data_IF_252176052350
#
_entry.id   IF_252176052350
#
_cell.length_a   1.000
_cell.length_b   1.000
_cell.length_c   1.000
_cell.angle_alpha   90.00
_cell.angle_beta   90.00
_cell.angle_gamma   90.00
#
_symmetry.space_group_name_H-M   'P 1'
#
loop_
_entity.id
_entity.type
_entity.pdbx_description
1 polymer ?
#
# COMPACT_ATOMS: atom_id res chain seq x y z
N UNK A 1 21.20 0.81 27.10
CA UNK A 1 20.35 1.92 27.36
C UNK A 1 20.71 2.80 26.84
N UNK A 2 21.75 2.94 25.68
CA UNK A 2 22.39 3.87 24.42
C UNK A 2 22.71 3.34 23.47
N UNK A 3 21.74 2.47 22.48
CA UNK A 3 21.41 1.56 21.56
C UNK A 3 20.76 1.48 21.04
N UNK A 4 19.75 1.52 19.85
CA UNK A 4 18.79 1.46 19.60
C UNK A 4 19.10 0.58 17.86
N UNK A 5 17.92 -0.08 17.66
CA UNK A 5 18.03 -0.41 16.26
C UNK A 5 17.88 0.48 15.07
N UNK A 6 18.51 0.52 14.04
CA UNK A 6 17.99 1.15 12.59
C UNK A 6 17.65 0.89 11.55
N UNK A 7 16.39 0.62 11.40
CA UNK A 7 15.23 -0.11 10.36
C UNK A 7 15.89 0.45 8.87
N UNK A 8 16.59 0.30 7.94
CA UNK A 8 16.95 0.78 6.36
C UNK A 8 16.69 -0.40 5.59
N UNK A 9 15.37 -0.02 5.09
CA UNK A 9 14.46 -1.30 4.13
C UNK A 9 15.97 -1.01 2.93
N UNK A 10 15.62 -2.32 2.15
CA UNK A 10 16.88 -2.66 1.31
C UNK A 10 17.21 -1.91 0.13
N UNK A 11 15.94 -0.82 -0.10
CA UNK A 11 15.95 0.26 -1.34
C UNK A 11 16.33 1.70 -0.80
N UNK A 12 16.42 1.93 -0.04
CA UNK A 12 16.23 2.88 0.64
C UNK A 12 17.86 3.34 0.88
N UNK A 13 18.05 4.97 0.41
CA UNK A 13 19.26 5.42 0.82
C UNK A 13 20.41 5.48 1.81
N UNK A 14 19.75 4.91 3.03
CA UNK A 14 20.20 4.48 4.12
C UNK A 14 21.09 3.43 4.15
N UNK A 15 20.43 2.07 3.72
CA UNK A 15 21.12 1.03 3.34
C UNK A 15 22.12 1.13 2.48
N UNK A 16 21.90 1.79 1.63
CA UNK A 16 23.08 2.19 0.43
C UNK A 16 24.32 2.68 0.82
N UNK A 17 23.84 3.64 1.86
CA UNK A 17 24.85 4.27 3.04
C UNK A 17 25.55 3.59 3.75
N UNK A 18 24.94 2.87 4.00
CA UNK A 18 25.23 1.65 5.10
C UNK A 18 26.49 0.67 4.31
N UNK A 19 25.92 0.03 3.00
CA UNK A 19 26.86 -0.98 2.28
C UNK A 19 28.30 0.29 2.04
N UNK A 20 28.17 1.15 1.90
CA UNK A 20 29.03 2.21 1.22
C UNK A 20 30.04 1.76 2.58
N UNK A 21 29.81 2.27 3.34
CA UNK A 21 30.62 2.54 4.42
C UNK A 21 31.12 0.71 4.87
N UNK A 22 30.83 -0.01 4.90
CA UNK A 22 31.01 -1.46 5.07
C UNK A 22 32.13 -1.47 4.36
N UNK A 23 32.08 -1.54 3.43
CA UNK A 23 33.18 -1.50 1.88
C UNK A 23 34.39 -0.81 2.47
N UNK A 24 34.53 0.28 3.80
CA UNK A 24 35.57 0.96 4.29
C UNK A 24 36.10 0.47 5.30
N UNK A 25 35.57 -0.64 5.93
CA UNK A 25 35.46 -0.67 7.40
C UNK A 25 35.55 -0.34 8.34
N UNK A 26 34.67 0.98 8.46
CA UNK A 26 34.90 2.48 9.10
C UNK A 26 33.46 2.27 9.87
N UNK A 27 33.74 2.97 11.13
CA UNK A 27 31.82 2.98 11.55
C UNK A 27 31.30 4.07 10.93
N UNK A 28 29.91 3.99 10.43
CA UNK A 28 29.31 5.08 9.80
C UNK A 28 28.92 6.18 10.98
N UNK A 29 28.94 7.20 10.65
CA UNK A 29 28.48 8.03 11.79
C UNK A 29 26.83 8.65 11.40
N UNK A 30 26.11 8.46 12.24
CA UNK A 30 24.60 9.00 11.96
C UNK A 30 23.95 10.14 13.02
N UNK A 31 23.22 10.58 12.57
CA UNK A 31 22.53 11.81 13.72
C UNK A 31 21.11 11.80 12.74
N UNK A 32 20.10 11.95 14.15
CA UNK A 32 18.34 11.68 13.92
C UNK A 32 18.29 12.84 14.42
N UNK A 33 18.01 13.80 13.73
CA UNK A 33 16.94 14.85 14.23
C UNK A 33 15.04 14.44 14.34
N UNK A 34 15.09 14.94 15.79
CA UNK A 34 13.42 14.98 16.03
C UNK A 34 12.98 16.68 15.69
N UNK A 35 11.41 16.28 15.80
CA UNK A 35 10.79 17.96 15.53
C UNK A 35 11.38 19.47 14.34
N UNK A 36 11.50 20.29 15.01
CA UNK A 36 11.51 21.73 14.11
C UNK A 36 10.38 21.79 13.52
N UNK A 37 10.84 22.47 11.99
CA UNK A 37 9.83 22.35 10.85
C UNK A 37 9.19 21.62 10.16
N UNK A 38 8.09 21.49 10.36
CA UNK A 38 7.59 20.59 9.96
C UNK A 38 7.71 19.92 8.28
N UNK A 39 8.23 21.25 7.74
CA UNK A 39 8.23 20.56 6.51
C UNK A 39 9.72 19.41 6.06
N UNK A 40 10.35 19.16 7.52
CA UNK A 40 11.57 18.56 7.50
C UNK A 40 10.84 17.31 7.31
N UNK A 41 10.27 16.76 8.07
CA UNK A 41 9.33 15.55 8.37
C UNK A 41 8.74 15.21 6.85
N UNK A 42 7.98 16.09 6.21
CA UNK A 42 7.61 15.91 4.74
C UNK A 42 8.68 15.56 3.83
N UNK A 43 9.81 16.15 3.69
CA UNK A 43 10.85 16.57 2.93
C UNK A 43 11.51 14.91 2.99
N UNK A 44 11.84 14.43 4.21
CA UNK A 44 12.43 13.20 4.33
C UNK A 44 12.04 11.99 3.53
N UNK A 45 10.33 12.28 3.58
CA UNK A 45 9.53 11.04 3.01
C UNK A 45 9.49 11.66 1.38
N UNK A 46 9.91 12.91 0.74
CA UNK A 46 9.48 12.77 -0.50
C UNK A 46 10.41 11.64 -1.13
N UNK A 47 9.98 11.48 -2.68
CA UNK A 47 10.55 10.61 -3.44
C UNK A 47 11.69 11.11 -4.37
N UNK A 48 12.29 11.88 -3.69
CA UNK A 48 13.60 12.42 -4.66
C UNK A 48 14.38 11.39 -4.93
N UNK A 49 15.62 12.42 -6.34
CA UNK A 49 16.65 11.61 -6.68
C UNK A 49 17.24 11.62 -5.84
N UNK A 50 18.65 10.27 -5.90
CA UNK A 50 19.41 10.11 -4.95
C UNK A 50 20.28 11.65 -4.84
N UNK A 51 20.51 12.43 -5.82
CA UNK A 51 21.86 12.89 -5.30
C UNK A 51 20.88 14.58 -5.31
N UNK A 52 19.88 14.71 -4.81
CA UNK A 52 18.84 15.61 -4.26
C UNK A 52 19.11 15.93 -2.92
N UNK A 53 19.56 16.89 -1.94
CA UNK A 53 18.89 16.47 -0.67
C UNK A 53 18.02 17.07 -0.03
N UNK A 54 17.34 16.54 0.55
CA UNK A 54 15.91 17.14 1.65
C UNK A 54 15.72 18.03 1.49
N UNK A 55 16.84 18.40 2.66
CA UNK A 55 16.98 19.99 2.75
C UNK A 55 16.78 21.47 1.92
N UNK A 56 16.92 20.72 0.68
CA UNK A 56 16.85 21.69 -0.43
C UNK A 56 15.45 21.82 -0.64
N UNK A 57 14.82 20.27 -0.66
CA UNK A 57 12.80 20.43 -0.69
C UNK A 57 12.19 21.43 0.37
N UNK A 58 13.01 21.04 1.35
CA UNK A 58 12.49 21.86 2.64
C UNK A 58 12.60 23.09 2.59
N UNK A 59 13.86 23.46 1.64
CA UNK A 59 14.37 24.96 1.82
C UNK A 59 13.35 25.83 0.45
N UNK A 60 13.03 25.02 -0.15
CA UNK A 60 12.06 25.53 -1.47
C UNK A 60 10.80 25.41 -0.90
N UNK A 61 10.09 24.59 -0.19
CA UNK A 61 8.64 24.57 -0.09
C UNK A 61 8.23 25.70 1.32
N UNK A 62 9.43 26.01 2.25
CA UNK A 62 9.41 27.07 2.66
C UNK A 62 9.84 28.38 2.22
N UNK A 63 10.10 28.53 0.77
CA UNK A 63 10.95 29.98 0.91
C UNK A 63 11.66 30.39 1.18
N UNK A 64 12.51 29.41 2.16
CA UNK A 64 13.92 30.16 2.86
C UNK A 64 14.31 29.08 3.46
N UNK A 65 16.07 29.25 3.31
CA UNK A 65 17.05 28.43 3.24
C UNK A 65 17.09 27.62 5.20
N UNK A 66 17.17 26.55 4.85
CA UNK A 66 16.93 25.44 6.16
C UNK A 66 18.51 26.08 6.46
N UNK A 67 18.56 26.42 7.94
CA UNK A 67 20.10 26.61 8.87
C UNK A 67 20.31 25.24 9.17
N UNK A 68 21.37 24.99 8.99
CA UNK A 68 22.37 24.10 9.77
C UNK A 68 23.35 24.04 10.73
N UNK A 69 23.27 23.47 11.64
CA UNK A 69 24.25 23.36 12.16
C UNK A 69 24.99 21.88 12.60
N UNK A 70 26.15 22.39 12.80
CA UNK A 70 27.30 20.69 12.86
C UNK A 70 27.10 19.81 14.35
N UNK A 71 27.09 18.68 13.93
CA UNK A 71 27.00 17.63 15.38
C UNK A 71 28.35 18.32 16.13
N UNK A 72 28.14 17.79 17.27
CA UNK A 72 29.25 17.73 18.69
C UNK A 72 30.12 16.44 18.60
N UNK A 73 29.27 15.20 17.89
CA UNK A 73 30.53 14.31 17.75
C UNK A 73 30.67 13.46 16.89
N UNK A 74 30.20 14.29 15.75
CA UNK A 74 30.59 13.55 14.38
C UNK A 74 30.59 14.74 13.17
N UNK A 75 31.14 14.88 12.22
CA UNK A 75 30.86 15.84 11.06
C UNK A 75 29.29 15.91 9.96
N UNK A 76 28.46 15.35 10.73
CA UNK A 76 27.05 15.82 9.92
C UNK A 76 26.66 17.50 10.45
N UNK A 77 25.67 17.56 9.90
CA UNK A 77 24.61 19.02 9.98
C UNK A 77 23.38 18.36 10.02
N UNK A 78 22.79 18.86 11.14
CA UNK A 78 21.39 18.68 11.29
C UNK A 78 20.49 20.52 11.63
N UNK A 79 19.24 20.29 11.12
CA UNK A 79 18.89 21.44 11.29
C UNK A 79 18.77 22.28 12.50
N UNK A 80 18.89 23.54 12.63
CA UNK A 80 19.61 24.42 14.14
C UNK A 80 18.28 24.51 14.87
N UNK A 81 16.96 24.58 14.06
CA UNK A 81 15.70 24.74 14.85
C UNK A 81 15.16 23.10 15.25
N UNK A 82 15.69 22.07 15.61
CA UNK A 82 15.63 20.73 15.74
C UNK A 82 15.17 20.93 17.22
N UNK A 83 14.44 19.72 17.53
CA UNK A 83 14.12 19.92 19.13
C UNK A 83 14.79 19.14 19.96
N UNK A 84 15.32 17.40 19.37
CA UNK A 84 15.90 17.14 19.59
C UNK A 84 16.86 16.77 18.73
N UNK A 85 18.09 16.45 19.05
CA UNK A 85 19.02 15.44 18.02
C UNK A 85 19.70 14.51 18.68
N UNK A 86 19.98 13.25 18.34
CA UNK A 86 20.26 11.96 19.08
C UNK A 86 21.85 11.79 17.77
N UNK A 87 22.84 11.76 18.30
CA UNK A 87 24.03 11.58 17.56
C UNK A 87 24.68 10.12 17.75
N UNK A 88 25.72 9.36 17.00
CA UNK A 88 26.20 8.35 17.35
C UNK A 88 27.18 7.98 16.06
N UNK A 89 26.88 6.56 16.15
CA UNK A 89 27.45 5.65 14.92
C UNK A 89 26.79 4.22 14.67
N UNK A 90 26.41 3.38 13.30
CA UNK A 90 26.42 2.11 13.53
C UNK A 90 28.03 1.86 13.39
N UNK A 91 28.03 0.20 13.53
CA UNK A 91 29.23 -0.71 13.39
C UNK A 91 28.90 -1.48 12.38
N UNK A 92 29.30 -1.20 10.84
CA UNK A 92 29.10 -2.56 9.96
C UNK A 92 29.16 -3.43 9.57
N UNK A 93 30.34 -3.83 10.92
CA UNK A 93 31.19 -4.97 11.18
C UNK A 93 30.21 -5.94 12.51
N UNK A 94 29.76 -5.36 13.10
CA UNK A 94 28.67 -5.45 14.03
C UNK A 94 27.71 -6.78 13.38
N UNK A 95 27.62 -7.49 14.78
CA UNK A 95 26.50 -8.11 14.70
C UNK A 95 25.09 -7.62 14.57
N UNK A 96 24.00 -8.28 14.06
CA UNK A 96 22.88 -7.35 13.60
C UNK A 96 21.77 -7.75 14.53
N UNK A 97 20.89 -6.68 15.14
CA UNK A 97 19.98 -6.93 16.55
C UNK A 97 18.66 -7.12 16.01
N UNK A 98 17.79 -7.99 16.57
CA UNK A 98 16.51 -8.47 16.23
C UNK A 98 15.65 -6.91 16.48
N UNK A 99 14.51 -6.61 15.52
CA UNK A 99 13.96 -5.36 15.65
C UNK A 99 12.79 -5.97 15.15
N UNK A 100 11.57 -5.13 15.97
CA UNK A 100 10.18 -5.79 15.65
C UNK A 100 9.73 -6.96 16.63
N UNK A 101 8.43 -7.61 16.31
CA UNK A 101 7.50 -6.96 15.26
C UNK A 101 6.96 -5.89 14.94
N UNK A 102 6.00 -4.95 14.57
CA UNK A 102 5.97 -3.73 14.77
C UNK A 102 4.57 -3.36 13.89
N UNK A 103 3.85 -2.70 14.07
CA UNK A 103 2.34 -2.58 13.51
C UNK A 103 3.24 -1.79 12.31
N UNK A 104 2.57 -1.94 11.00
CA UNK A 104 3.05 -1.44 9.90
C UNK A 104 2.10 -0.43 9.24
N UNK A 105 2.29 0.90 7.90
CA UNK A 105 1.27 1.58 7.36
C UNK A 105 0.67 0.70 6.66
N UNK A 106 1.15 -0.61 6.24
CA UNK A 106 0.37 -1.34 5.48
C UNK A 106 -0.97 -2.31 6.33
N UNK A 107 -1.02 -1.76 7.70
CA UNK A 107 -2.11 -2.56 8.09
C UNK A 107 -1.61 -3.41 8.97
N UNK A 108 -0.70 -4.32 8.55
CA UNK A 108 -0.27 -5.81 8.85
C UNK A 108 0.95 -5.16 10.02
N UNK A 109 1.24 -6.28 10.79
CA UNK A 109 2.65 -6.41 11.24
C UNK A 109 3.84 -6.64 10.25
N UNK A 110 5.12 -6.08 10.75
CA UNK A 110 6.06 -6.36 10.01
C UNK A 110 6.70 -7.60 10.79
N UNK A 111 7.12 -8.57 10.09
CA UNK A 111 7.80 -9.69 11.07
C UNK A 111 9.21 -8.93 11.24
N UNK A 112 9.27 -9.45 12.59
CA UNK A 112 10.59 -9.46 13.04
C UNK A 112 12.09 -9.85 12.36
N UNK A 113 13.37 -9.16 12.11
CA UNK A 113 14.33 -9.00 11.32
C UNK A 113 15.27 -8.27 12.65
N UNK A 114 16.43 -8.83 11.71
CA UNK A 114 17.95 -8.31 12.03
C UNK A 114 18.22 -6.76 11.45
N UNK A 115 18.75 -5.80 12.24
CA UNK A 115 18.96 -4.71 11.66
C UNK A 115 20.47 -4.27 12.42
N UNK A 116 20.90 -2.86 11.61
CA UNK A 116 22.18 -2.52 12.16
C UNK A 116 21.93 -1.72 13.51
N UNK A 117 23.01 -2.26 14.79
CA UNK A 117 22.81 -1.39 16.04
C UNK A 117 23.21 -0.18 15.79
N UNK A 118 22.34 1.29 15.98
CA UNK A 118 23.06 2.53 16.57
C UNK A 118 23.04 3.21 17.60
N UNK A 119 24.68 3.22 17.78
CA UNK A 119 25.20 3.58 19.49
C UNK A 119 24.93 5.10 19.66
N UNK A 120 24.15 5.37 20.78
CA UNK A 120 23.94 6.63 20.90
C UNK A 120 25.46 7.20 22.36
N UNK A 121 26.07 8.26 21.24
CA UNK A 121 26.80 9.39 21.76
C UNK A 121 26.67 10.22 22.51
N UNK A 122 25.44 10.70 22.28
CA UNK A 122 25.25 12.35 22.50
C UNK A 122 23.67 12.47 21.91
N UNK A 123 23.68 12.55 23.19
CA UNK A 123 21.70 13.64 22.85
C UNK A 123 21.47 15.32 23.17
N UNK A 124 21.35 15.92 22.24
CA UNK A 124 20.91 17.20 22.62
C UNK A 124 19.45 18.10 22.73
N UNK A 125 19.62 18.55 23.28
CA UNK A 125 17.76 19.06 22.68
C UNK A 125 17.56 20.20 23.10
N UNK A 126 16.41 21.08 22.46
CA UNK A 126 16.29 22.80 23.10
C UNK A 126 15.51 22.58 24.87
N UNK A 127 15.16 23.59 25.18
CA UNK A 127 15.03 23.80 26.25
C UNK A 127 13.31 23.31 26.63
N UNK A 128 12.52 23.81 25.44
CA UNK A 128 11.57 23.15 25.55
C UNK A 128 10.99 22.29 24.58
N UNK A 129 11.69 21.06 24.50
CA UNK A 129 12.21 20.06 23.14
C UNK A 129 10.63 19.66 23.30
N UNK A 130 10.24 19.28 21.82
CA UNK A 130 8.88 18.80 22.05
C UNK A 130 9.16 17.57 21.37
N UNK A 131 8.75 16.06 21.89
CA UNK A 131 9.16 14.48 21.08
C UNK A 131 7.99 14.17 19.88
N UNK A 132 8.55 14.59 18.71
CA UNK A 132 6.84 14.19 17.51
C UNK A 132 7.20 12.78 18.03
N UNK A 133 5.79 12.02 17.86
CA UNK A 133 5.61 10.73 17.46
C UNK A 133 4.71 10.51 16.55
N UNK A 134 4.47 9.88 16.10
CA UNK A 134 3.38 9.19 15.14
C UNK A 134 2.82 7.40 15.24
N UNK A 135 2.08 7.22 14.98
CA UNK A 135 1.40 5.44 15.18
C UNK A 135 0.74 5.02 13.68
N UNK A 136 1.44 4.20 12.77
CA UNK A 136 1.01 3.66 12.23
C UNK A 136 0.00 2.20 12.24
N UNK A 137 -0.59 1.79 11.26
CA UNK A 137 -1.39 0.56 11.20
C UNK A 137 -2.58 0.65 10.27
N UNK A 138 -4.10 0.37 10.29
CA UNK A 138 -4.64 0.24 8.92
C UNK A 138 -4.93 1.89 8.67
N UNK A 139 -5.21 2.37 7.19
CA UNK A 139 -5.26 3.47 6.90
C UNK A 139 -6.59 4.01 7.25
N UNK A 140 -7.08 5.28 6.96
CA UNK A 140 -5.59 6.26 6.88
C UNK A 140 -5.07 6.47 8.08
N UNK A 141 -3.76 6.69 8.06
CA UNK A 141 -2.74 7.13 9.07
C UNK A 141 -2.16 8.45 8.86
N UNK A 142 -1.33 9.32 9.43
CA UNK A 142 -0.74 10.61 8.94
C UNK A 142 0.27 10.53 8.06
N UNK A 143 0.85 9.33 7.54
CA UNK A 143 1.39 8.87 6.26
C UNK A 143 0.66 9.17 4.99
N UNK A 144 -1.09 8.62 4.76
CA UNK A 144 -1.89 9.41 4.01
C UNK A 144 -2.01 10.89 3.75
N UNK A 145 -1.66 11.62 4.83
CA UNK A 145 -1.68 13.26 4.52
C UNK A 145 -0.72 13.29 3.65
N UNK A 146 0.49 12.80 4.14
CA UNK A 146 2.19 12.72 3.56
C UNK A 146 1.94 12.57 2.46
N UNK A 147 1.16 11.48 1.72
CA UNK A 147 1.28 10.58 0.41
C UNK A 147 0.64 11.78 -0.23
N UNK A 148 -0.87 12.55 0.27
CA UNK A 148 -1.86 13.31 -0.41
C UNK A 148 -0.86 14.68 -0.64
N UNK A 149 0.02 14.86 -0.29
CA UNK A 149 1.15 16.04 -0.36
C UNK A 149 1.98 15.75 -1.76
N UNK A 150 2.42 14.57 -1.33
CA UNK A 150 3.46 13.78 -2.89
C UNK A 150 2.49 14.26 -4.26
N UNK A 151 1.23 13.55 -4.15
CA UNK A 151 0.56 13.95 -5.40
C UNK A 151 1.13 14.99 -6.16
N UNK A 152 0.26 15.96 -5.23
CA UNK A 152 0.23 17.37 -5.37
C UNK A 152 1.94 17.71 -5.86
N UNK A 153 2.57 18.27 -4.52
CA UNK A 153 4.15 18.26 -5.13
C UNK A 153 4.54 17.79 -6.09
N UNK A 154 4.33 16.77 -6.90
CA UNK A 154 5.44 15.75 -7.58
C UNK A 154 4.72 15.67 -9.16
N UNK A 155 3.25 15.84 -9.19
CA UNK A 155 2.87 15.80 -10.06
C UNK A 155 3.33 16.68 -11.41
N UNK A 156 3.45 18.06 -10.92
CA UNK A 156 4.28 19.02 -11.99
C UNK A 156 5.48 18.56 -12.52
N UNK A 157 6.37 17.63 -11.44
CA UNK A 157 7.54 17.35 -11.51
C UNK A 157 7.30 15.81 -12.99
N UNK A 158 6.70 14.78 -12.66
CA UNK A 158 6.14 13.81 -12.99
C UNK A 158 5.40 14.04 -14.33
N UNK A 159 5.08 15.21 -14.90
CA UNK A 159 4.42 15.58 -16.40
C UNK A 159 5.62 16.14 -17.06
N UNK A 160 6.76 16.62 -16.49
CA UNK A 160 7.63 17.60 -17.29
C UNK A 160 8.83 16.78 -17.55
N UNK A 161 9.37 15.58 -16.16
CA UNK A 161 10.50 14.51 -16.54
C UNK A 161 10.37 13.17 -17.41
N UNK A 162 9.40 12.51 -16.57
CA UNK A 162 8.28 11.51 -17.05
C UNK A 162 7.18 11.37 -18.19
N UNK A 163 5.88 11.77 -18.18
CA UNK A 163 5.00 11.57 -18.71
C UNK A 163 4.47 12.95 -19.34
N UNK A 164 4.46 13.95 -20.25
CA UNK A 164 3.35 15.22 -20.44
C UNK A 164 2.08 14.77 -20.50
N UNK A 165 1.69 13.75 -20.96
CA UNK A 165 0.36 13.65 -20.95
C UNK A 165 -0.55 13.34 -19.82
N UNK A 166 0.30 13.02 -18.67
CA UNK A 166 -0.59 12.80 -17.58
C UNK A 166 -0.82 13.97 -16.44
N UNK A 167 -2.73 14.46 -16.58
CA UNK A 167 -3.13 15.40 -15.96
C UNK A 167 -3.12 14.94 -14.42
N UNK A 168 -3.45 14.00 -13.83
CA UNK A 168 -4.11 13.86 -12.86
C UNK A 168 -3.07 12.26 -12.09
N UNK A 169 -2.76 12.30 -10.42
CA UNK A 169 -2.83 10.94 -10.04
C UNK A 169 -3.10 10.82 -8.76
N UNK A 170 -3.26 9.97 -8.46
CA UNK A 170 -4.37 9.83 -6.69
C UNK A 170 -3.85 8.45 -6.47
N UNK A 171 -3.47 7.88 -5.11
CA UNK A 171 -2.97 6.91 -4.44
C UNK A 171 -4.36 6.80 -3.34
N UNK A 172 -5.16 5.94 -3.52
CA UNK A 172 -6.53 5.98 -2.74
C UNK A 172 -5.95 5.46 -1.34
N UNK A 173 -6.26 6.05 -0.30
CA UNK A 173 -5.87 5.42 1.13
C UNK A 173 -5.90 3.91 1.27
N UNK A 174 -7.22 3.50 0.61
CA UNK A 174 -7.24 2.14 0.73
C UNK A 174 -5.68 1.59 0.49
N UNK A 175 -5.21 1.64 -0.78
CA UNK A 175 -4.13 1.35 -1.91
C UNK A 175 -2.65 1.64 -0.50
N UNK A 176 -2.66 2.29 0.02
CA UNK A 176 -1.70 2.47 1.17
C UNK A 176 -0.37 2.81 -0.03
N UNK A 177 -0.42 4.30 -0.63
CA UNK A 177 0.47 4.05 -1.72
C UNK A 177 0.97 3.65 -2.67
N UNK A 178 1.40 2.28 -2.46
CA UNK A 178 2.25 1.49 -3.69
C UNK A 178 0.89 0.62 -4.27
N UNK A 179 0.08 0.17 -3.17
CA UNK A 179 -0.66 -1.00 -3.56
C UNK A 179 -1.78 -0.37 -5.09
N UNK A 180 -2.26 0.74 -4.93
CA UNK A 180 -3.05 0.78 -6.12
C UNK A 180 -2.63 2.48 -6.49
N UNK A 181 -1.92 3.04 -7.57
CA UNK A 181 -2.41 4.34 -7.96
C UNK A 181 -3.19 4.19 -9.52
N UNK A 182 -3.77 5.39 -9.39
CA UNK A 182 -4.83 5.98 -10.66
C UNK A 182 -4.50 7.20 -11.58
N UNK A 183 -4.10 6.92 -12.65
CA UNK A 183 -3.69 7.95 -13.60
C UNK A 183 -4.33 8.34 -14.57
N UNK A 184 -4.56 10.05 -14.65
CA UNK A 184 -5.77 10.38 -15.91
C UNK A 184 -4.22 10.85 -16.69
N UNK A 185 -5.03 10.63 -17.94
CA UNK A 185 -4.18 11.24 -18.80
C UNK A 185 -4.75 11.91 -19.87
N UNK A 186 -4.11 12.24 -20.58
CA UNK A 186 -4.52 13.04 -21.88
C UNK A 186 -4.28 11.92 -23.14
N UNK A 187 -5.50 11.75 -23.56
CA UNK A 187 -5.00 10.23 -24.60
C UNK A 187 -5.07 11.12 -25.71
N UNK A 188 -4.35 10.91 -26.90
CA UNK A 188 -3.96 11.73 -28.29
C UNK A 188 -3.61 10.40 -29.24
N UNK A 189 -3.72 9.47 -29.00
CA UNK A 189 -3.34 8.18 -29.95
C UNK A 189 -3.49 6.34 -29.43
N UNK A 190 -3.55 5.75 -30.55
CA UNK A 190 -3.51 4.43 -30.18
C UNK A 190 -2.46 3.49 -28.96
N UNK A 191 -3.01 3.17 -27.53
CA UNK A 191 -1.86 2.25 -26.96
C UNK A 191 -1.06 3.07 -26.17
N UNK A 192 -1.57 4.88 -25.85
CA UNK A 192 -0.93 5.47 -24.86
C UNK A 192 -1.25 5.48 -23.45
N UNK A 193 -2.25 4.55 -23.36
CA UNK A 193 -2.43 3.61 -21.87
C UNK A 193 -1.14 3.19 -21.65
N UNK A 194 -1.01 1.98 -22.36
CA UNK A 194 0.14 0.67 -22.08
C UNK A 194 1.35 2.11 -21.65
N UNK A 195 1.54 2.57 -22.53
CA UNK A 195 3.19 3.70 -22.99
C UNK A 195 3.14 4.11 -21.44
N UNK A 196 2.08 4.83 -21.16
CA UNK A 196 2.40 5.14 -19.78
C UNK A 196 2.71 4.22 -18.87
N UNK A 197 1.79 3.09 -18.57
CA UNK A 197 1.91 1.76 -17.81
C UNK A 197 3.44 1.50 -17.65
N UNK A 198 3.89 1.01 -18.66
CA UNK A 198 5.36 0.87 -18.94
C UNK A 198 6.59 1.56 -18.20
N UNK A 199 6.40 3.02 -18.76
CA UNK A 199 7.17 4.04 -17.96
C UNK A 199 7.31 4.00 -16.57
N UNK A 200 6.06 4.15 -15.86
CA UNK A 200 5.31 4.47 -14.69
C UNK A 200 5.72 2.86 -13.38
N UNK A 201 5.98 2.12 -14.20
CA UNK A 201 5.72 0.51 -13.54
C UNK A 201 7.47 0.42 -13.67
N UNK A 202 8.47 1.54 -13.53
CA UNK A 202 9.86 1.11 -13.71
C UNK A 202 10.45 2.80 -12.70
N UNK A 203 9.67 3.69 -13.08
CA UNK A 203 10.31 4.94 -12.27
C UNK A 203 10.47 5.38 -10.74
N UNK A 204 11.18 5.45 -10.47
CA UNK A 204 11.30 5.67 -8.64
C UNK A 204 10.62 5.02 -7.75
N UNK A 205 10.07 5.89 -6.80
CA UNK A 205 9.42 4.54 -5.78
C UNK A 205 8.45 4.27 -6.65
N UNK A 206 7.27 4.60 -7.91
CA UNK A 206 6.36 4.34 -8.29
C UNK A 206 6.89 2.77 -8.88
N UNK A 207 8.38 1.85 -8.70
CA UNK A 207 8.78 0.43 -9.15
C UNK A 207 7.56 0.08 -8.18
N UNK A 208 7.33 0.21 -7.07
CA UNK A 208 6.64 -0.81 -6.28
C UNK A 208 5.27 -0.65 -6.19
N UNK A 209 5.04 -0.18 -7.22
CA UNK A 209 2.92 -0.17 -7.55
C UNK A 209 2.52 -1.56 -7.98
N UNK A 210 1.71 -1.95 -7.04
CA UNK A 210 1.28 -3.30 -7.41
C UNK A 210 0.11 -3.29 -8.52
N UNK A 211 -1.00 -2.18 -8.69
CA UNK A 211 -2.15 -1.81 -9.30
C UNK A 211 -1.46 -0.73 -9.91
N UNK A 212 -2.12 -0.34 -11.43
CA UNK A 212 -1.32 0.74 -12.04
C UNK A 212 -2.70 0.82 -12.90
N UNK A 213 -3.55 1.55 -12.61
CA UNK A 213 -5.07 1.84 -13.52
C UNK A 213 -4.76 3.31 -14.11
N UNK A 214 -4.48 2.97 -15.86
CA UNK A 214 -4.62 4.23 -16.47
C UNK A 214 -6.11 4.73 -17.07
N UNK A 215 -6.82 5.75 -16.75
CA UNK A 215 -7.37 6.21 -17.34
C UNK A 215 -7.65 8.01 -18.27
N UNK A 216 -8.50 8.15 -19.26
CA UNK A 216 -8.68 9.59 -19.63
C UNK A 216 -9.58 9.78 -19.78
N UNK A 217 -10.11 10.98 -20.26
CA UNK A 217 -11.14 12.34 -20.34
C UNK A 217 -11.61 12.24 -18.77
N UNK A 218 -12.89 12.63 -18.93
CA UNK A 218 -13.35 13.46 -17.94
C UNK A 218 -13.75 12.86 -16.43
N UNK A 219 -13.32 11.47 -16.33
CA UNK A 219 -13.31 10.92 -14.91
C UNK A 219 -12.77 11.31 -14.16
N UNK A 220 -13.32 11.66 -12.44
CA UNK A 220 -13.01 12.16 -11.46
C UNK A 220 -12.21 10.84 -11.04
N UNK A 221 -11.13 10.58 -11.08
CA UNK A 221 -10.32 10.02 -10.04
C UNK A 221 -10.62 9.70 -8.75
N UNK A 222 -10.87 10.34 -8.10
CA UNK A 222 -11.79 10.77 -6.65
C UNK A 222 -13.15 10.02 -6.57
N UNK A 223 -13.88 9.76 -7.18
CA UNK A 223 -15.37 9.72 -7.73
C UNK A 223 -15.11 7.90 -7.54
N UNK A 224 -14.66 6.84 -6.52
CA UNK A 224 -14.47 5.22 -6.58
C UNK A 224 -15.88 4.89 -7.55
N UNK A 225 -17.00 5.22 -7.26
CA UNK A 225 -17.90 4.43 -7.90
C UNK A 225 -17.98 4.87 -8.99
N UNK A 226 -18.07 5.94 -9.56
CA UNK A 226 -17.90 6.32 -11.04
C UNK A 226 -16.57 6.06 -11.75
N UNK A 227 -15.54 6.09 -11.09
CA UNK A 227 -14.24 5.44 -11.54
C UNK A 227 -14.38 4.04 -11.54
N UNK A 228 -14.71 3.17 -11.07
CA UNK A 228 -15.03 1.60 -11.18
C UNK A 228 -15.56 1.11 -12.25
N UNK A 229 -16.90 2.00 -12.31
CA UNK A 229 -17.72 1.56 -13.92
C UNK A 229 -17.16 2.03 -15.20
N UNK A 230 -16.09 3.03 -15.01
CA UNK A 230 -15.12 3.95 -16.28
C UNK A 230 -14.62 3.22 -16.38
N UNK A 231 -13.93 2.09 -15.61
CA UNK A 231 -12.48 0.84 -15.57
C UNK A 231 -13.59 -0.40 -16.45
N UNK A 232 -14.49 -0.49 -15.88
CA UNK A 232 -14.87 -1.79 -16.23
C UNK A 232 -15.53 -1.55 -17.80
N UNK A 233 -16.21 -0.59 -17.88
CA UNK A 233 -16.60 0.05 -19.52
C UNK A 233 -15.47 0.47 -20.20
N UNK A 234 -14.19 0.62 -19.97
CA UNK A 234 -13.23 0.68 -20.61
C UNK A 234 -12.04 0.22 -20.87
N UNK A 235 -12.25 -1.24 -20.05
CA UNK A 235 -11.17 -2.27 -20.10
C UNK A 235 -11.54 -3.60 -20.88
N UNK A 236 -11.30 -3.79 -22.11
CA UNK A 236 -11.00 -5.72 -22.57
C UNK A 236 -9.82 -6.07 -22.03
N UNK A 237 -10.36 -6.79 -21.27
CA UNK A 237 -9.65 -8.22 -20.17
C UNK A 237 -8.55 -8.85 -21.20
N UNK A 238 -8.71 -8.97 -22.27
CA UNK A 238 -7.92 -9.60 -23.27
C UNK A 238 -7.04 -8.64 -23.57
N UNK A 239 -6.87 -7.83 -23.90
CA UNK A 239 -5.75 -6.72 -24.06
C UNK A 239 -5.27 -5.66 -22.97
N UNK A 240 -5.89 -4.95 -22.51
CA UNK A 240 -5.60 -4.03 -21.60
C UNK A 240 -5.06 -4.63 -20.23
N UNK A 241 -5.29 -5.41 -19.92
CA UNK A 241 -4.22 -5.91 -19.25
C UNK A 241 -2.86 -6.37 -19.18
N UNK A 242 -1.87 -5.62 -18.07
CA UNK A 242 -0.33 -6.00 -18.87
C UNK A 242 0.33 -6.02 -17.18
N UNK A 243 0.71 -7.89 -17.33
CA UNK A 243 1.01 -8.39 -16.09
C UNK A 243 2.25 -8.51 -16.55
N UNK A 244 3.03 -8.14 -15.29
CA UNK A 244 4.33 -7.75 -15.46
C UNK A 244 4.72 -8.21 -13.80
N UNK A 245 6.75 -8.59 -13.91
CA UNK A 245 6.94 -8.90 -12.11
C UNK A 245 8.18 -8.05 -12.01
N UNK A 246 8.13 -7.54 -10.69
CA UNK A 246 9.19 -6.75 -10.15
C UNK A 246 9.64 -6.35 -8.65
N UNK A 247 9.94 -5.55 -8.61
CA UNK A 247 10.13 -4.57 -6.71
C UNK A 247 9.17 -4.91 -6.27
N UNK A 248 8.71 -5.33 -5.12
CA UNK A 248 7.79 -4.76 -4.43
C UNK A 248 8.58 -4.58 -2.72
N UNK A 249 7.24 -3.74 -2.15
CA UNK A 249 7.64 -3.10 -0.98
C UNK A 249 8.12 -4.86 -0.05
N UNK A 250 9.44 -4.23 0.64
CA UNK A 250 9.60 -5.92 1.81
C UNK A 250 8.83 -6.14 2.47
N UNK A 251 7.82 -5.02 3.05
CA UNK A 251 6.48 -5.11 4.05
C UNK A 251 5.74 -5.62 2.93
N UNK A 252 5.29 -6.32 1.65
CA UNK A 252 4.30 -6.89 0.78
C UNK A 252 4.39 -8.30 1.55
N UNK A 253 3.54 -8.65 2.09
CA UNK A 253 3.53 -9.80 2.97
C UNK A 253 2.43 -10.95 1.83
N UNK A 254 2.01 -10.49 0.68
CA UNK A 254 1.32 -10.88 -0.41
C UNK A 254 2.28 -11.92 -1.18
N UNK A 255 3.65 -11.27 -1.47
CA UNK A 255 4.35 -12.00 -1.90
C UNK A 255 5.00 -13.11 -2.10
N UNK A 256 5.10 -14.34 -2.63
CA UNK A 256 5.58 -15.69 -2.19
C UNK A 256 7.19 -15.06 -2.26
N UNK A 257 8.19 -14.48 -3.06
CA UNK A 257 9.21 -14.13 -2.55
C UNK A 257 9.46 -12.94 -1.76
N UNK A 258 10.51 -12.50 -1.18
CA UNK A 258 10.74 -11.70 -0.43
C UNK A 258 11.21 -10.33 -1.45
N UNK A 259 10.48 -9.28 -1.10
CA UNK A 259 10.82 -8.01 -1.88
C UNK A 259 10.33 -7.75 -3.84
N UNK A 260 10.11 -9.51 -4.52
CA UNK A 260 9.47 -9.55 -5.29
C UNK A 260 8.20 -10.25 -5.91
N UNK A 261 7.38 -9.76 -6.97
CA UNK A 261 6.14 -10.48 -6.82
C UNK A 261 5.52 -9.53 -8.47
N UNK A 262 4.48 -10.08 -8.63
CA UNK A 262 3.42 -9.43 -9.41
C UNK A 262 2.98 -8.15 -9.75
N UNK A 263 2.68 -7.72 -10.73
CA UNK A 263 2.33 -6.38 -10.87
C UNK A 263 1.29 -6.30 -12.12
N UNK A 264 -0.02 -5.46 -12.26
CA UNK A 264 -1.22 -5.16 -13.06
C UNK A 264 -0.78 -4.12 -13.54
N UNK A 265 -0.84 -3.65 -15.07
CA UNK A 265 -1.03 -2.10 -15.22
C UNK A 265 -2.64 -2.74 -16.18
N UNK A 266 -3.79 -1.35 -15.90
CA UNK A 266 -4.79 -1.42 -16.38
C UNK A 266 -5.05 -0.38 -17.42
N UNK A 267 -5.25 -0.44 -18.83
CA UNK A 267 -5.27 0.36 -19.69
C UNK A 267 -7.19 0.57 -19.59
N UNK A 268 -7.67 1.23 -18.71
CA UNK A 268 -9.07 1.76 -18.38
C UNK A 268 -9.38 3.47 -19.21
N UNK A 269 -8.52 4.05 -20.68
CA UNK A 269 -8.57 4.52 -21.28
C UNK A 269 -9.47 4.60 -22.58
N UNK A 270 -10.41 5.88 -22.54
CA UNK A 270 -10.91 5.88 -23.45
C UNK A 270 -10.73 4.93 -25.06
N UNK A 271 -11.28 4.18 -25.58
CA UNK A 271 -10.80 2.99 -26.43
C UNK A 271 -11.11 4.15 -27.64
N UNK A 272 -10.18 4.11 -28.51
CA UNK A 272 -10.41 5.43 -29.84
C UNK A 272 -10.59 4.12 -31.12
N UNK A 273 -10.60 4.49 -32.56
CA UNK A 273 -11.11 3.32 -33.57
C UNK A 273 -10.18 3.29 -33.81
N UNK A 274 -8.83 2.21 -33.68
CA UNK A 274 -7.77 1.68 -34.00
C UNK A 274 -7.68 0.60 -32.71
N UNK A 275 -8.39 0.11 -31.54
CA UNK A 275 -8.12 0.28 -30.30
C UNK A 275 -9.50 -1.31 -30.14
N UNK A 276 -10.30 -0.39 -30.69
CA UNK A 276 -11.49 -1.16 -30.73
C UNK A 276 -11.72 -2.64 -31.37
N UNK A 277 -11.45 -3.95 -31.08
CA UNK A 277 -11.89 -4.96 -31.57
C UNK A 277 -13.39 -5.36 -31.61
N UNK A 278 -13.83 -5.81 -32.67
CA UNK A 278 -15.33 -6.07 -32.66
C UNK A 278 -15.80 -7.19 -31.83
N UNK A 279 -17.16 -7.23 -31.27
CA UNK A 279 -18.07 -5.91 -30.78
C UNK A 279 -17.89 -6.18 -29.39
N UNK A 280 -16.66 -5.03 -28.97
CA UNK A 280 -16.80 -5.41 -27.73
C UNK A 280 -17.67 -4.31 -27.42
N UNK A 281 -18.86 -4.28 -26.31
CA UNK A 281 -19.34 -3.57 -25.51
C UNK A 281 -19.85 -3.66 -24.35
N UNK A 282 -19.09 -3.57 -23.39
CA UNK A 282 -19.21 -3.87 -22.14
C UNK A 282 -19.66 -2.43 -21.26
N UNK A 283 -21.18 -3.02 -20.75
CA UNK A 283 -21.85 -2.34 -20.43
C UNK A 283 -22.30 -1.95 -18.96
N UNK A 284 -21.26 -2.26 -17.80
CA UNK A 284 -21.70 -2.57 -16.62
C UNK A 284 -22.89 -2.09 -16.04
N UNK A 285 -23.50 -0.63 -16.53
CA UNK A 285 -24.39 0.04 -15.99
C UNK A 285 -26.05 -0.99 -16.42
N UNK A 286 -25.80 -1.91 -17.56
CA UNK A 286 -27.32 -2.67 -18.11
C UNK A 286 -26.90 -4.58 -17.22
N UNK A 287 -25.93 -4.56 -16.36
CA UNK A 287 -26.34 -5.84 -15.55
C UNK A 287 -27.63 -5.75 -14.48
N UNK A 288 -28.43 -6.36 -15.10
CA UNK A 288 -29.91 -6.25 -14.50
C UNK A 288 -29.89 -7.92 -13.67
N UNK A 289 -30.82 -8.20 -13.09
CA UNK A 289 -31.31 -8.77 -11.81
C UNK A 289 -30.73 -10.55 -12.30
N UNK A 290 -31.24 -11.13 -13.95
CA UNK A 290 -30.85 -12.49 -13.85
C UNK A 290 -29.98 -12.45 -14.18
N UNK A 291 -28.65 -11.88 -14.58
CA UNK A 291 -27.51 -11.73 -15.24
C UNK A 291 -26.33 -12.01 -13.88
N UNK A 292 -26.97 -11.96 -12.57
CA UNK A 292 -26.27 -11.91 -11.46
C UNK A 292 -26.41 -13.25 -10.71
N UNK A 293 -28.11 -13.37 -10.94
CA UNK A 293 -28.71 -14.86 -10.28
C UNK A 293 -27.39 -16.10 -10.48
N UNK A 294 -26.73 -16.13 -11.54
CA UNK A 294 -25.61 -17.31 -12.02
C UNK A 294 -24.76 -17.08 -11.20
N UNK A 295 -24.09 -15.87 -11.59
CA UNK A 295 -22.79 -15.77 -10.55
C UNK A 295 -23.10 -15.82 -8.91
N UNK A 296 -24.24 -15.26 -8.52
CA UNK A 296 -24.62 -15.58 -6.98
C UNK A 296 -24.74 -17.10 -6.97
N UNK A 297 -25.44 -17.77 -7.41
CA UNK A 297 -25.59 -19.20 -7.29
C UNK A 297 -24.24 -19.99 -7.62
N UNK A 298 -23.58 -19.42 -8.05
CA UNK A 298 -21.92 -20.22 -7.93
C UNK A 298 -20.93 -19.63 -6.48
N UNK A 299 -21.24 -18.75 -6.39
CA UNK A 299 -20.54 -17.39 -4.73
C UNK A 299 -21.53 -18.50 -3.77
N UNK A 300 -22.39 -18.91 -3.62
CA UNK A 300 -23.42 -19.63 -2.25
C UNK A 300 -22.86 -21.03 -2.40
N UNK A 301 -22.19 -21.66 -3.01
CA UNK A 301 -21.51 -22.54 -2.82
C UNK A 301 -20.43 -22.81 -1.84
N UNK A 302 -19.93 -21.28 -1.70
CA UNK A 302 -18.59 -21.51 -1.28
C UNK A 302 -18.69 -20.21 0.09
N UNK A 303 -20.04 -19.41 -0.04
CA UNK A 303 -20.26 -18.66 1.16
C UNK A 303 -21.79 -18.74 1.70
N UNK A 304 -22.19 -18.21 2.56
CA UNK A 304 -23.46 -17.64 3.12
C UNK A 304 -23.94 -15.99 2.34
N UNK A 305 -25.10 -16.72 2.13
CA UNK A 305 -25.83 -15.47 1.55
C UNK A 305 -25.47 -14.02 2.22
N UNK A 306 -25.70 -13.80 3.42
CA UNK A 306 -24.45 -12.86 4.15
C UNK A 306 -23.77 -12.35 3.91
N UNK A 307 -22.56 -12.76 3.59
CA UNK A 307 -21.13 -12.60 3.11
C UNK A 307 -21.06 -12.18 1.75
N UNK A 308 -22.06 -12.26 1.09
CA UNK A 308 -22.07 -11.77 -0.34
C UNK A 308 -23.23 -10.27 -0.72
N UNK A 309 -21.84 -9.60 -0.92
CA UNK A 309 -22.68 -8.18 -1.39
C UNK A 309 -22.28 -7.59 -2.29
N UNK A 310 -23.55 -6.90 -3.27
CA UNK A 310 -23.44 -6.25 -4.32
C UNK A 310 -24.06 -4.87 -4.16
N UNK A 311 -23.12 -3.89 -4.24
CA UNK A 311 -23.47 -2.20 -4.11
C UNK A 311 -24.66 -2.40 -5.41
N UNK A 312 -25.32 -1.57 -5.23
CA UNK A 312 -26.71 -1.15 -6.13
C UNK A 312 -25.61 -0.54 -7.00
N UNK A 313 -26.03 -0.41 -8.49
CA UNK A 313 -25.60 -0.08 -9.75
C UNK A 313 -23.67 -0.09 -9.73
N UNK A 314 -22.93 -0.76 -8.92
CA UNK A 314 -21.64 -1.10 -9.53
C UNK A 314 -21.74 -2.27 -10.08
N UNK A 315 -20.63 -2.75 -11.13
CA UNK A 315 -19.63 -3.88 -11.41
C UNK A 315 -18.91 -4.60 -10.89
N UNK A 316 -19.53 -5.10 -9.40
CA UNK A 316 -19.15 -5.27 -8.35
C UNK A 316 -19.43 -6.34 -7.34
N UNK A 317 -19.14 -7.80 -6.78
CA UNK A 317 -19.70 -8.56 -6.12
C UNK A 317 -18.61 -8.65 -5.58
N UNK A 318 -18.80 -8.57 -4.08
CA UNK A 318 -17.51 -9.37 -2.66
C UNK A 318 -18.40 -10.24 -2.30
N UNK A 319 -17.14 -11.33 -1.91
CA UNK A 319 -17.64 -12.22 -0.92
C UNK A 319 -16.51 -12.51 0.25
N UNK A 320 -17.26 -12.55 1.17
CA UNK A 320 -16.56 -13.22 2.12
C UNK A 320 -16.25 -15.11 2.11
N UNK A 321 -14.94 -15.29 2.51
CA UNK A 321 -14.65 -16.33 2.05
C UNK A 321 -14.30 -16.96 3.29
N UNK A 322 -14.35 -18.19 4.08
CA UNK A 322 -13.64 -18.94 5.21
C UNK A 322 -12.77 -20.01 4.59
N UNK A 323 -11.62 -19.48 4.73
CA UNK A 323 -10.49 -20.00 3.82
C UNK A 323 -9.67 -21.37 5.38
N UNK A 324 -10.17 -20.54 6.28
CA UNK A 324 -9.63 -21.44 7.26
C UNK A 324 -9.94 -22.30 7.72
N UNK A 325 -11.33 -22.55 7.06
CA UNK A 325 -12.30 -23.66 7.35
C UNK A 325 -12.03 -24.15 6.15
N UNK A 326 -12.36 -23.95 5.11
CA UNK A 326 -11.62 -24.70 3.82
C UNK A 326 -10.92 -24.63 3.06
N UNK A 327 -9.42 -25.13 2.96
CA UNK A 327 -8.53 -24.54 2.60
C UNK A 327 -8.18 -24.99 0.81
N UNK A 328 -9.10 -25.60 0.44
CA UNK A 328 -9.22 -25.66 -0.87
C UNK A 328 -10.70 -25.21 -1.56
N UNK A 329 -11.18 -24.06 -0.92
CA UNK A 329 -12.32 -23.44 -1.12
C UNK A 329 -12.49 -22.53 -2.76
N UNK A 330 -11.21 -21.82 -2.49
CA UNK A 330 -10.71 -21.18 -3.34
C UNK A 330 -10.69 -21.56 -4.98
N UNK A 331 -9.89 -22.87 -5.18
CA UNK A 331 -9.51 -23.51 -5.96
C UNK A 331 -10.87 -24.33 -6.22
N UNK A 332 -11.68 -25.13 -5.83
CA UNK A 332 -13.16 -25.15 -5.99
C UNK A 332 -14.13 -24.15 -6.68
N UNK A 333 -13.28 -23.06 -6.06
CA UNK A 333 -14.58 -21.74 -7.25
C UNK A 333 -14.41 -21.28 -8.17
N UNK A 334 -12.57 -21.27 -8.59
CA UNK A 334 -12.01 -21.21 -9.65
C UNK A 334 -12.40 -22.75 -10.87
N UNK A 335 -12.62 -23.77 -10.10
CA UNK A 335 -13.35 -24.55 -11.04
C UNK A 335 -14.80 -24.53 -10.93
N UNK A 336 -15.20 -24.05 -10.08
CA UNK A 336 -16.76 -23.91 -10.76
C UNK A 336 -17.05 -22.55 -11.98
N UNK A 337 -16.02 -21.56 -11.46
CA UNK A 337 -15.69 -20.50 -12.72
C UNK A 337 -15.51 -21.08 -14.19
N UNK A 338 -14.22 -21.79 -14.22
CA UNK A 338 -14.38 -22.56 -15.20
C UNK A 338 -15.00 -23.02 -16.47
N UNK A 339 -16.11 -24.21 -15.61
CA UNK A 339 -16.58 -25.08 -15.94
C UNK A 339 -18.64 -24.53 -16.31
N UNK A 340 -18.70 -23.56 -15.66
CA UNK A 340 -20.05 -22.70 -15.93
C UNK A 340 -20.05 -21.34 -16.28
N UNK A 341 -18.73 -20.95 -16.21
CA UNK A 341 -18.72 -19.02 -16.40
C UNK A 341 -19.63 -18.15 -15.86
N UNK A 342 -19.22 -16.85 -16.52
CA UNK A 342 -20.22 -16.06 -15.72
C UNK A 342 -21.27 -15.27 -16.36
N UNK A 343 -21.86 -16.16 -17.12
CA UNK A 343 -22.99 -15.90 -17.93
C UNK A 343 -22.71 -14.25 -18.66
N UNK A 344 -24.50 -13.94 -18.11
CA UNK A 344 -23.66 -12.26 -18.59
C UNK A 344 -22.83 -10.86 -17.85
N UNK A 345 -22.53 -11.50 -16.24
CA UNK A 345 -22.04 -10.22 -15.35
C UNK A 345 -20.52 -9.95 -15.85
N UNK A 346 -20.76 -9.03 -15.88
CA UNK A 346 -19.24 -7.91 -16.30
C UNK A 346 -18.82 -7.01 -15.40
N UNK A 347 -18.15 -7.47 -14.53
CA UNK A 347 -17.05 -6.60 -13.61
C UNK A 347 -15.97 -7.36 -12.60
N UNK A 348 -16.17 -6.76 -11.47
CA UNK A 348 -14.97 -7.21 -10.43
C UNK A 348 -15.94 -8.09 -9.60
N UNK A 349 -15.40 -9.59 -9.17
CA UNK A 349 -15.41 -10.28 -7.85
C UNK A 349 -14.32 -9.97 -7.17
N UNK A 350 -14.59 -9.85 -6.15
CA UNK A 350 -13.50 -9.67 -4.70
C UNK A 350 -13.87 -10.31 -3.95
N UNK A 351 -12.90 -11.63 -3.45
CA UNK A 351 -13.22 -12.42 -2.64
C UNK A 351 -12.13 -11.62 -1.13
N UNK A 352 -12.77 -11.76 -0.53
CA UNK A 352 -12.15 -11.07 0.98
C UNK A 352 -12.27 -12.39 1.86
N UNK A 353 -11.71 -12.37 3.45
CA UNK A 353 -11.63 -12.77 4.33
C UNK A 353 -13.26 -13.13 5.03
N UNK A 354 -13.88 -14.10 5.44
CA UNK A 354 -15.16 -14.05 5.64
C UNK A 354 -15.43 -13.45 6.90
N UNK A 355 -14.61 -12.70 7.85
CA UNK A 355 -14.92 -11.86 8.82
C UNK A 355 -14.38 -10.59 8.59
N UNK A 356 -14.40 -10.24 7.08
CA UNK A 356 -14.55 -8.84 6.62
C UNK A 356 -16.03 -8.10 6.54
N UNK A 357 -16.11 -7.08 7.04
CA UNK A 357 -17.29 -6.53 6.65
C UNK A 357 -17.56 -6.38 4.74
N UNK A 358 -18.39 -7.34 4.04
CA UNK A 358 -18.71 -7.04 2.25
C UNK A 358 -19.08 -5.59 2.42
N UNK A 359 -20.10 -4.93 3.35
CA UNK A 359 -20.60 -3.77 2.99
C UNK A 359 -19.76 -2.69 2.99
N UNK A 360 -18.70 -3.21 3.94
CA UNK A 360 -17.57 -1.92 3.84
C UNK A 360 -16.19 -1.69 3.13
N UNK A 361 -16.69 -1.35 1.67
CA UNK A 361 -15.97 -1.67 0.48
C UNK A 361 -14.29 -0.79 0.89
N UNK A 362 -14.37 0.43 1.63
CA UNK A 362 -12.67 0.67 1.96
C UNK A 362 -12.22 -0.26 2.76
N UNK A 363 -12.92 -0.99 3.60
CA UNK A 363 -12.25 -2.33 4.48
C UNK A 363 -11.79 -3.48 3.08
N UNK A 364 -12.50 -3.73 2.09
CA UNK A 364 -12.81 -4.64 1.56
C UNK A 364 -11.38 -4.24 0.21
N UNK A 365 -11.27 -3.11 -0.32
CA UNK A 365 -10.70 -2.38 -1.21
C UNK A 365 -9.23 -2.47 -0.47
N UNK A 366 -8.99 -2.23 0.77
CA UNK A 366 -7.86 -1.82 1.60
C UNK A 366 -7.28 -3.72 1.72
N UNK A 367 -8.43 -4.77 1.69
CA UNK A 367 -7.59 -6.36 2.36
C UNK A 367 -7.69 -6.62 0.58
N UNK A 368 -8.00 -6.72 -0.20
CA UNK A 368 -7.80 -6.51 -1.48
C UNK A 368 -6.43 -6.74 -2.09
N UNK A 369 -6.25 -5.31 -1.66
CA UNK A 369 -5.14 -4.30 -2.69
C UNK A 369 -3.82 -5.12 -1.75
N UNK A 370 -3.69 -5.29 -0.44
CA UNK A 370 -2.50 -5.62 0.17
C UNK A 370 -2.33 -7.08 0.45
N UNK A 371 -3.88 -8.20 0.43
CA UNK A 371 -3.57 -9.79 0.26
C UNK A 371 -3.35 -10.34 -1.24
N UNK A 372 -3.08 -9.35 -2.25
CA UNK A 372 -3.43 -10.03 -3.48
C UNK A 372 -1.89 -10.08 -4.42
N UNK A 373 -1.10 -11.27 -4.92
CA UNK A 373 -0.27 -10.78 -5.96
C UNK A 373 -0.91 -10.80 -7.32
N UNK A 374 -0.74 -9.93 -7.82
CA UNK A 374 -1.51 -9.53 -9.30
C UNK A 374 -1.11 -11.03 -10.21
N UNK A 375 -0.36 -11.84 -10.25
CA UNK A 375 -0.11 -13.17 -11.06
C UNK A 375 -0.63 -14.29 -11.01
N UNK A 376 -0.48 -13.99 -8.89
CA UNK A 376 -1.04 -15.62 -8.54
C UNK A 376 -2.53 -15.12 -8.42
N UNK A 377 -3.10 -14.16 -8.11
CA UNK A 377 -4.41 -13.66 -7.26
C UNK A 377 -5.58 -13.25 -8.37
N UNK A 378 -5.12 -12.97 -9.89
CA UNK A 378 -6.03 -12.74 -10.91
C UNK A 378 -6.81 -13.69 -11.56
N UNK A 379 -7.74 -14.03 -11.71
CA UNK A 379 -8.33 -15.02 -12.72
C UNK A 379 -9.21 -13.96 -13.32
N UNK A 380 -8.60 -13.91 -14.82
CA UNK A 380 -10.06 -13.53 -16.06
C UNK A 380 -10.31 -14.91 -16.02
N UNK A 381 -12.11 -14.33 -16.07
CA UNK A 381 -12.77 -15.83 -16.01
C UNK A 381 -13.14 -15.90 -17.45
N UNK A 382 -13.59 -14.52 -18.22
CA UNK A 382 -13.95 -14.16 -19.71
C UNK A 382 -13.52 -12.81 -20.04
N UNK A 383 -14.09 -12.18 -21.17
CA UNK A 383 -13.49 -11.00 -21.52
C UNK A 383 -14.34 -9.74 -20.74
N UNK A 384 -14.83 -9.75 -19.81
CA UNK A 384 -15.66 -9.04 -18.94
C UNK A 384 -15.59 -9.18 -17.17
N UNK A 385 -15.03 -10.45 -17.52
CA UNK A 385 -15.02 -10.82 -15.42
C UNK A 385 -14.03 -11.08 -15.03
N UNK A 386 -13.39 -10.46 -13.78
CA UNK A 386 -12.12 -10.70 -13.19
C UNK A 386 -12.54 -11.48 -11.76
N UNK A 387 -11.88 -11.96 -11.36
CA UNK A 387 -11.78 -12.24 -9.78
C UNK A 387 -10.72 -12.26 -9.38
N UNK A 388 -10.53 -11.53 -7.85
CA UNK A 388 -9.69 -11.04 -7.34
C UNK A 388 -9.43 -11.55 -5.66
N UNK A 389 -8.48 -12.22 -5.97
CA UNK A 389 -8.64 -13.28 -4.17
C UNK A 389 -7.83 -12.45 -3.53
N UNK A 390 -8.23 -11.69 -2.39
CA UNK A 390 -7.58 -11.21 -1.61
C UNK A 390 -7.85 -11.64 0.27
N UNK A 391 -8.31 -13.21 -0.01
CA UNK A 391 -8.41 -13.49 0.95
C UNK A 391 -6.72 -13.79 1.70
N UNK A 392 -6.33 -14.36 3.03
CA UNK A 392 -5.25 -14.55 3.60
C UNK A 392 -4.75 -16.60 3.21
N UNK A 393 -3.54 -15.73 2.29
CA UNK A 393 -3.26 -17.16 1.65
C UNK A 393 -2.06 -18.18 2.79
N UNK A 394 -2.18 -17.80 4.25
CA UNK A 394 -1.97 -18.97 5.19
C UNK A 394 -2.37 -19.66 4.95
N UNK A 395 -3.52 -20.07 4.95
CA UNK A 395 -4.37 -21.38 4.80
C UNK A 395 -4.99 -22.28 3.02
N UNK A 396 -3.84 -21.79 2.70
CA UNK A 396 -3.96 -22.07 1.01
C UNK A 396 -3.79 -23.05 1.27
N UNK A 397 -4.36 -24.28 0.59
CA UNK A 397 -3.75 -25.99 0.30
C UNK A 397 -2.45 -26.09 -0.41
N UNK A 398 -1.77 -26.25 0.08
CA UNK A 398 -0.16 -26.82 -0.53
C UNK A 398 0.23 -25.63 0.48
N UNK A 399 0.21 -24.73 1.40
CA UNK A 399 1.15 -23.77 2.34
C UNK A 399 1.34 -22.60 1.26
N UNK A 400 1.76 -21.35 2.28
CA UNK A 400 2.54 -20.35 1.94
C UNK A 400 3.75 -20.23 2.19
N UNK A 401 4.52 -19.58 1.66
CA UNK A 401 6.52 -20.22 1.67
C UNK A 401 6.66 -18.86 2.56
N UNK A 402 5.68 -17.66 2.90
CA UNK A 402 6.38 -17.22 3.62
C UNK A 402 5.30 -16.88 4.93
N UNK A 403 6.10 -16.24 6.63
CA UNK A 403 5.06 -16.49 7.25
C UNK A 403 3.57 -14.87 7.09
N UNK A 404 2.67 -15.16 7.28
CA UNK A 404 1.82 -14.17 7.23
C UNK A 404 1.46 -13.56 8.67
N UNK A 405 1.75 -11.71 8.43
CA UNK A 405 1.49 -11.25 9.49
C UNK A 405 -0.01 -11.13 9.91
N UNK A 406 -0.22 -11.08 11.40
CA UNK A 406 -1.54 -10.13 11.76
C UNK A 406 -1.85 -9.07 11.22
N UNK A 407 -3.37 -8.65 11.36
CA UNK A 407 -3.94 -7.01 11.40
C UNK A 407 -3.36 -6.10 12.53
N UNK A 408 -2.96 -4.89 12.29
CA UNK A 408 -2.15 -4.11 13.30
C UNK A 408 -3.69 -3.71 14.07
N UNK A 409 -3.40 -4.13 15.58
CA UNK A 409 -4.32 -3.86 16.24
C UNK A 409 -4.12 -4.02 17.77
N UNK A 410 -4.45 -2.95 18.80
CA UNK A 410 -4.35 -2.80 20.13
C UNK A 410 -5.23 -3.61 20.96
N UNK A 411 -4.36 -4.53 21.52
CA UNK A 411 -5.00 -5.63 22.65
C UNK A 411 -6.05 -4.99 23.32
N UNK A 412 -6.81 -5.32 23.91
CA UNK A 412 -7.57 -4.90 25.08
C UNK A 412 -7.92 -4.20 26.00
N UNK A 413 -6.74 -5.26 26.67
CA UNK A 413 -5.95 -4.19 28.02
C UNK A 413 -5.04 -3.16 27.62
N UNK A 414 -4.65 -2.94 26.33
CA UNK A 414 -3.93 -1.28 25.90
C UNK A 414 -5.14 -0.52 25.68
N UNK A 415 -6.01 -0.99 25.16
CA UNK A 415 -7.24 0.11 25.03
C UNK A 415 -7.83 0.30 26.38
N UNK A 416 -7.75 -0.46 27.10
CA UNK A 416 -8.72 -0.06 28.42
C UNK A 416 -7.80 0.62 29.44
N UNK A 417 -6.41 0.53 29.29
CA UNK A 417 -5.59 1.53 29.69
C UNK A 417 -5.47 3.30 29.45
N UNK A 418 -5.76 3.17 27.91
CA UNK A 418 -5.96 4.39 27.43
C UNK A 418 -6.92 4.67 27.40
N UNK A 419 -7.97 4.42 27.56
CA UNK A 419 -9.54 4.77 28.14
C UNK A 419 -9.75 5.24 29.15
N UNK A 420 -8.57 4.80 30.01
CA UNK A 420 -8.69 4.95 31.75
C UNK A 420 -7.78 6.16 32.19
N UNK A 421 -6.95 6.52 30.88
CA UNK A 421 -6.04 7.79 30.56
C UNK A 421 -6.71 9.00 30.55
N UNK A 422 -8.15 8.90 29.48
CA UNK A 422 -8.10 9.60 28.44
C UNK A 422 -8.66 11.01 28.65
N UNK A 423 -9.30 11.18 29.91
CA UNK A 423 -9.63 12.76 30.78
C UNK A 423 -8.25 13.44 31.34
N UNK A 424 -7.16 11.98 31.47
CA UNK A 424 -6.11 13.11 32.26
C UNK A 424 -5.08 13.57 31.23
N UNK A 425 -5.22 13.56 29.72
CA UNK A 425 -4.25 13.90 28.63
C UNK A 425 -5.08 15.21 28.82
N UNK A 426 -6.27 15.50 28.75
CA UNK A 426 -6.74 17.15 28.24
C UNK A 426 -6.94 17.20 27.25
N UNK A 427 -6.93 16.14 26.55
CA UNK A 427 -6.61 16.39 24.45
C UNK A 427 -7.55 16.69 23.88
N UNK A 428 -9.11 16.69 24.18
CA UNK A 428 -10.16 16.87 23.98
C UNK A 428 -11.48 15.33 24.12
N UNK A 429 -12.64 15.56 23.41
CA UNK A 429 -13.24 14.43 23.43
C UNK A 429 -12.95 12.88 23.44
N UNK A 430 -13.67 11.85 24.21
CA UNK A 430 -13.41 11.18 23.74
C UNK A 430 -13.48 9.83 22.74
N UNK A 431 -12.64 9.12 22.67
CA UNK A 431 -12.25 8.81 21.19
C UNK A 431 -12.33 7.41 21.10
N UNK A 432 -12.87 6.06 20.79
CA UNK A 432 -13.38 5.31 20.67
C UNK A 432 -11.98 4.26 20.07
N UNK A 433 -11.43 3.63 20.09
CA UNK A 433 -9.90 2.90 19.50
C UNK A 433 -10.80 2.40 18.10
N UNK A 434 -9.90 3.16 17.39
CA UNK A 434 -9.74 2.06 15.76
C UNK A 434 -9.53 0.65 16.11
N UNK A 435 -8.90 0.58 16.56
CA UNK A 435 -8.71 -1.20 16.07
C UNK A 435 -9.96 -2.58 17.07
N UNK A 436 -11.07 -1.76 18.08
CA UNK A 436 -12.28 -2.53 17.79
C UNK A 436 -12.72 -2.66 16.32
N UNK A 437 -13.13 -2.25 15.51
CA UNK A 437 -13.22 -2.17 13.72
C UNK A 437 -12.63 -3.22 13.51
N UNK A 438 -11.38 -3.80 13.96
CA UNK A 438 -10.40 -4.58 12.74
C UNK A 438 -10.33 -5.61 13.67
N UNK A 439 -10.46 -5.63 14.88
CA UNK A 439 -10.33 -6.98 15.91
C UNK A 439 -11.13 -8.39 15.97
N UNK A 440 -12.33 -8.28 15.15
CA UNK A 440 -12.69 -9.45 14.61
C UNK A 440 -11.50 -9.91 13.41
N UNK A 441 -10.60 -9.36 12.96
CA UNK A 441 -9.74 -9.76 11.28
C UNK A 441 -8.63 -10.01 12.61
N UNK A 442 -8.54 -10.50 13.31
CA UNK A 442 -6.80 -11.18 13.94
C UNK A 442 -7.74 -12.19 14.43
N UNK A 443 -6.07 -12.73 14.09
CA UNK A 443 -6.29 -14.75 14.16
C UNK A 443 -5.06 -14.94 15.39
N UNK A 444 -5.72 -16.26 15.36
CA UNK A 444 -4.96 -16.96 16.78
C UNK A 444 -3.33 -17.10 16.58
N UNK A 445 -2.99 -16.76 17.66
CA UNK A 445 -1.42 -15.68 17.39
C UNK A 445 -1.23 -14.89 17.69
N UNK A 446 -0.08 -14.04 17.98
CA UNK A 446 -0.35 -12.47 18.36
C UNK A 446 0.34 -12.23 16.92
N UNK A 447 1.40 -11.09 16.69
CA UNK A 447 1.67 -10.82 15.41
C UNK A 447 1.71 -11.42 14.33
N UNK A 448 1.47 -12.88 14.39
CA UNK A 448 1.99 -13.63 13.06
C UNK A 448 1.13 -15.27 13.39
N UNK A 449 0.40 -14.92 12.16
CA UNK A 449 -0.47 -16.07 12.04
C UNK A 449 0.87 -17.44 11.20
N UNK A 450 0.66 -18.35 12.16
CA UNK A 450 1.46 -19.60 11.58
C UNK A 450 0.56 -20.65 11.07
N UNK A 451 0.92 -21.84 10.16
CA UNK A 451 -0.42 -22.70 10.31
C UNK A 451 0.09 -23.88 11.15
N UNK A 452 -1.24 -24.16 11.47
CA UNK A 452 -0.97 -25.14 12.76
C UNK A 452 -0.87 -26.51 12.32
#
# INVERSE_FOLDING_TARGET
>A
RNHTAIHWQLHKTGAAHFEAWKKTGRKMPVSVSLGGDPAYAYAATAPLPENINEYILAGFLRKRKVRLVKCITNELYVPDDADIVIEGYVDPEEELVMEGPFGDHTGFYSLADLYPVFHVTCITHSKNAVYPATVVGIPPMEDAWLIRATEKIFLPPLRLVIQPEIEDLHMPDAGVAHNLAVVRIRKTYPGQGKKVINSLSGAGQMMFTKYLIIVSGDTDIRDYSKLLISVCRNTDLRSDLLFTSGPLDVLDHSAETFSLGGKLGIDATQKIREEKYSPWIVNPEKDTGENVCHVTDILKTVADEKNIYRPDDKPLIVVGVDVEKDKGVIISLRKSFADRGCGNFAGLIALVDNKVDVTDLFTVAWQVLANTDPLRDIDIIDNKTIIMDGTIKAFREGGFPRRWPNVVCSSAETIDIINKKWESFEIGPFITSPSLKFSMLCRSGNEQITTV
#
